data_IF_092118991801
#
_entry.id   IF_092118991801
#
_cell.length_a   1.000
_cell.length_b   1.000
_cell.length_c   1.000
_cell.angle_alpha   90.00
_cell.angle_beta   90.00
_cell.angle_gamma   90.00
#
_symmetry.space_group_name_H-M   'P 1'
#
loop_
_entity.id
_entity.type
_entity.pdbx_description
1 polymer ?
#
# COMPACT_ATOMS: atom_id res chain seq x y z
N UNK A 1 -25.32 16.25 -8.08
CA UNK A 1 -25.17 14.77 -7.93
C UNK A 1 -23.48 15.19 -8.39
N UNK A 2 -22.06 14.44 -8.17
CA UNK A 2 -20.91 14.74 -8.36
C UNK A 2 -21.04 14.27 -10.06
N UNK A 3 -20.37 15.42 -11.01
CA UNK A 3 -20.17 15.01 -12.05
C UNK A 3 -19.61 13.10 -12.52
N UNK A 4 -20.08 12.51 -13.30
CA UNK A 4 -19.03 11.26 -13.86
C UNK A 4 -17.88 11.25 -13.15
N UNK A 5 -16.87 12.23 -14.12
CA UNK A 5 -15.50 12.19 -13.70
C UNK A 5 -15.37 11.80 -11.84
N UNK A 6 -15.62 13.16 -11.34
CA UNK A 6 -15.35 12.94 -9.69
C UNK A 6 -15.84 11.66 -8.83
N UNK A 7 -16.86 11.04 -9.65
CA UNK A 7 -17.36 9.12 -9.44
C UNK A 7 -16.39 8.19 -9.76
N UNK A 8 -15.51 8.73 -10.76
CA UNK A 8 -14.10 7.53 -11.14
C UNK A 8 -13.14 8.22 -10.08
N UNK A 9 -12.95 9.33 -9.99
CA UNK A 9 -11.90 10.18 -9.49
C UNK A 9 -12.06 9.25 -7.36
N UNK A 10 -13.02 9.48 -6.83
CA UNK A 10 -13.55 8.85 -6.27
C UNK A 10 -13.46 7.90 -5.77
N UNK A 11 -14.05 7.34 -6.73
CA UNK A 11 -13.84 5.37 -6.82
C UNK A 11 -12.48 4.89 -6.79
N UNK A 12 -11.17 5.50 -7.55
CA UNK A 12 -10.01 5.07 -7.64
C UNK A 12 -9.40 5.59 -6.01
N UNK A 13 -9.69 6.46 -5.39
CA UNK A 13 -9.39 7.74 -4.25
C UNK A 13 -7.99 8.16 -4.63
N UNK A 14 -7.79 9.03 -5.73
CA UNK A 14 -7.11 9.76 -6.02
C UNK A 14 -5.84 10.17 -5.38
N UNK A 15 -6.72 10.66 -3.63
CA UNK A 15 -5.97 11.31 -2.65
C UNK A 15 -4.87 9.86 -1.91
N UNK A 16 -5.28 8.71 -1.77
CA UNK A 16 -4.71 7.16 -1.52
C UNK A 16 -3.62 6.99 -2.47
N UNK A 17 -3.26 7.62 -3.75
CA UNK A 17 -2.34 6.97 -4.51
C UNK A 17 -1.36 7.52 -3.92
N UNK A 18 -0.51 8.65 -2.89
CA UNK A 18 0.21 9.12 -2.39
C UNK A 18 0.88 7.92 -1.46
N UNK A 19 0.04 6.29 -0.71
CA UNK A 19 0.72 5.62 -0.02
C UNK A 19 1.63 4.79 -0.94
N UNK A 20 1.28 4.48 -2.25
CA UNK A 20 2.00 3.18 -3.03
C UNK A 20 3.22 4.04 -3.85
N UNK A 21 2.84 4.94 -4.52
CA UNK A 21 3.64 5.26 -5.39
C UNK A 21 5.46 5.76 -5.10
N UNK A 22 5.39 6.88 -3.91
CA UNK A 22 6.78 6.88 -3.18
C UNK A 22 7.56 5.39 -3.10
N UNK A 23 6.91 4.40 -2.84
CA UNK A 23 7.68 3.45 -2.56
C UNK A 23 7.99 2.80 -3.79
N UNK A 24 7.48 2.58 -5.10
CA UNK A 24 7.68 2.08 -6.17
C UNK A 24 8.79 2.80 -6.77
N UNK A 25 9.02 4.47 -6.86
CA UNK A 25 9.46 5.73 -7.11
C UNK A 25 11.35 5.27 -5.95
N UNK A 26 10.98 5.14 -4.34
CA UNK A 26 12.27 4.78 -3.72
C UNK A 26 12.88 3.73 -4.58
N UNK A 27 12.16 2.52 -5.01
CA UNK A 27 12.97 0.97 -5.44
C UNK A 27 13.72 1.73 -6.60
N UNK A 28 12.70 2.25 -7.15
CA UNK A 28 13.50 2.70 -8.96
C UNK A 28 14.59 3.65 -8.56
N UNK A 29 14.66 4.29 -7.56
CA UNK A 29 16.19 5.13 -7.24
C UNK A 29 16.96 4.71 -6.52
N UNK A 30 16.96 4.02 -5.74
CA UNK A 30 17.45 2.68 -5.36
C UNK A 30 18.42 1.85 -6.24
N UNK A 31 17.86 1.88 -7.13
CA UNK A 31 18.84 1.44 -8.34
C UNK A 31 19.12 1.93 -9.12
N UNK A 32 18.91 3.60 -9.41
CA UNK A 32 19.26 3.93 -10.57
C UNK A 32 20.99 4.56 -9.46
N UNK A 33 21.57 4.20 -8.75
CA UNK A 33 22.70 4.22 -8.11
C UNK A 33 23.45 3.38 -8.93
N UNK A 34 22.73 1.90 -9.36
CA UNK A 34 23.67 0.69 -9.98
C UNK A 34 23.53 1.11 -11.52
N UNK A 35 22.29 1.35 -12.04
CA UNK A 35 21.58 1.58 -13.53
C UNK A 35 21.34 2.56 -13.97
N UNK A 36 21.45 2.96 -15.23
CA UNK A 36 20.73 4.60 -15.52
C UNK A 36 19.06 4.50 -15.39
N UNK A 37 19.13 5.32 -15.00
CA UNK A 37 17.15 5.78 -15.07
C UNK A 37 17.29 6.62 -16.12
N UNK A 38 16.00 6.19 -16.74
CA UNK A 38 15.78 7.15 -17.65
C UNK A 38 14.43 7.53 -17.62
N UNK A 39 13.89 8.84 -17.98
CA UNK A 39 12.77 9.49 -17.61
C UNK A 39 11.70 8.51 -18.47
N UNK A 40 11.60 8.19 -18.99
CA UNK A 40 10.80 7.12 -20.17
C UNK A 40 10.66 5.80 -18.98
N UNK A 41 11.39 5.18 -18.17
CA UNK A 41 11.05 4.16 -17.57
C UNK A 41 10.56 5.01 -16.20
N UNK A 42 11.12 5.91 -15.74
CA UNK A 42 10.02 6.46 -14.62
C UNK A 42 8.65 6.53 -15.23
N UNK A 43 8.09 7.24 -16.31
CA UNK A 43 7.12 7.53 -16.80
C UNK A 43 6.24 5.95 -16.85
N UNK A 44 6.97 4.69 -17.59
CA UNK A 44 6.36 3.52 -17.51
C UNK A 44 5.94 2.70 -16.16
N UNK A 45 6.59 3.50 -15.04
CA UNK A 45 6.47 3.08 -13.78
C UNK A 45 5.32 3.81 -13.50
N UNK A 46 5.12 4.96 -13.36
CA UNK A 46 4.05 5.84 -12.27
C UNK A 46 2.75 5.34 -13.56
N UNK A 47 2.85 5.25 -14.71
CA UNK A 47 1.64 4.24 -15.32
C UNK A 47 1.04 2.98 -14.73
N UNK A 48 2.29 1.92 -14.46
CA UNK A 48 2.21 0.32 -14.19
C UNK A 48 1.72 0.86 -12.24
N UNK A 49 2.24 2.05 -11.50
CA UNK A 49 1.40 2.24 -10.41
C UNK A 49 -0.20 2.49 -10.55
N UNK A 50 -0.43 3.42 -11.33
CA UNK A 50 -1.77 4.08 -11.34
C UNK A 50 -2.55 2.93 -11.92
N UNK A 51 -2.10 2.44 -13.10
CA UNK A 51 -3.14 1.00 -13.52
C UNK A 51 -3.58 -0.04 -12.42
N UNK A 52 -2.54 -0.43 -11.79
CA UNK A 52 -2.60 -1.90 -11.25
C UNK A 52 -3.36 -1.28 -10.08
N UNK A 53 -3.15 0.09 -9.27
CA UNK A 53 -3.67 0.67 -8.25
C UNK A 53 -5.06 0.76 -8.33
N UNK A 54 -5.73 1.42 -9.50
CA UNK A 54 -6.80 1.45 -9.96
C UNK A 54 -7.68 0.34 -10.18
N UNK A 55 -6.84 -0.82 -10.42
CA UNK A 55 -7.33 -2.30 -10.42
C UNK A 55 -8.16 -2.76 -9.22
N UNK A 56 -6.77 -2.53 -8.43
CA UNK A 56 -6.86 -3.26 -7.08
C UNK A 56 -8.30 -2.75 -6.25
N UNK A 57 -8.09 -1.39 -6.39
CA UNK A 57 -9.10 -0.70 -5.55
C UNK A 57 -10.96 -0.64 -6.09
N UNK A 58 -10.80 -0.81 -7.68
CA UNK A 58 -11.94 -1.54 -8.44
C UNK A 58 -12.33 -2.66 -8.08
N UNK A 59 -11.46 -3.37 -8.22
CA UNK A 59 -11.50 -5.04 -7.32
C UNK A 59 -11.96 -5.05 -6.03
N UNK A 60 -11.30 -4.51 -5.02
CA UNK A 60 -11.89 -4.23 -3.49
C UNK A 60 -12.70 -3.55 -3.34
N UNK A 61 -13.51 -2.48 -3.79
CA UNK A 61 -14.95 -1.54 -3.88
C UNK A 61 -16.08 -3.35 -4.40
N UNK A 62 -15.40 -3.81 -5.52
CA UNK A 62 -16.58 -4.77 -6.26
C UNK A 62 -16.64 -6.30 -5.14
N UNK A 63 -15.70 -6.39 -4.67
CA UNK A 63 -15.68 -7.30 -3.88
C UNK A 63 -16.60 -7.12 -2.78
N UNK A 64 -16.21 -6.06 -1.85
CA UNK A 64 -17.18 -5.74 -0.73
C UNK A 64 -18.41 -5.26 -1.10
N UNK A 65 -18.82 -4.98 -1.72
CA UNK A 65 -20.24 -3.80 -2.13
C UNK A 65 -21.22 -4.53 -1.48
N UNK A 66 -21.45 -5.88 -1.25
CA UNK A 66 -22.51 -6.27 -0.26
C UNK A 66 -22.10 -5.87 1.23
N UNK A 67 -21.15 -5.93 1.45
CA UNK A 67 -20.59 -5.39 2.52
C UNK A 67 -20.68 -4.12 3.05
N UNK A 68 -20.15 -3.59 2.24
CA UNK A 68 -19.89 -2.45 1.97
C UNK A 68 -21.44 -1.72 2.53
N UNK A 69 -22.84 -2.09 1.66
CA UNK A 69 -23.84 -1.75 1.98
C UNK A 69 -24.10 -1.27 3.39
N UNK A 70 -23.91 -2.85 3.92
CA UNK A 70 -24.12 -3.08 5.53
C UNK A 70 -23.54 -2.30 6.47
N UNK A 71 -22.52 -2.01 6.06
CA UNK A 71 -21.56 -1.00 7.20
C UNK A 71 -21.92 0.26 7.50
N UNK A 72 -22.45 0.95 8.17
CA UNK A 72 -22.57 2.73 8.20
C UNK A 72 -21.62 3.29 7.52
N UNK A 73 -20.55 3.03 8.02
CA UNK A 73 -19.24 3.61 7.20
C UNK A 73 -19.02 3.71 6.03
N UNK A 74 -19.48 2.56 5.50
CA UNK A 74 -19.51 2.45 4.13
C UNK A 74 -20.52 2.26 3.12
N UNK A 75 -21.47 2.53 3.72
CA UNK A 75 -22.60 2.28 3.01
C UNK A 75 -22.78 3.73 1.96
N UNK A 76 -22.47 5.08 2.22
CA UNK A 76 -22.38 5.89 1.10
C UNK A 76 -21.29 6.20 -0.40
N UNK A 77 -20.68 4.80 -0.07
CA UNK A 77 -19.72 4.46 -1.59
C UNK A 77 -20.36 4.41 -2.86
N UNK A 78 -20.04 3.86 -3.64
CA UNK A 78 -20.47 4.60 -5.13
C UNK A 78 -21.69 3.53 -5.45
N UNK A 79 -20.89 2.05 -5.19
CA UNK A 79 -21.20 0.76 -5.71
C UNK A 79 -22.56 0.74 -4.35
N UNK A 80 -22.65 0.71 -3.10
CA UNK A 80 -23.81 0.59 -2.66
C UNK A 80 -24.76 1.32 -2.85
N UNK A 81 -24.89 2.66 -2.97
CA UNK A 81 -25.40 3.90 -3.26
C UNK A 81 -26.00 3.45 -4.62
N UNK A 82 -25.48 2.84 -5.72
CA UNK A 82 -25.85 3.32 -7.13
C UNK A 82 -25.55 4.36 -8.09
N UNK A 83 -24.19 4.89 -7.39
CA UNK A 83 -23.44 6.08 -8.38
C UNK A 83 -22.56 5.14 -9.55
N UNK A 84 -22.64 3.85 -9.24
CA UNK A 84 -21.46 3.23 -10.34
C UNK A 84 -22.22 1.96 -10.53
N UNK A 85 -22.60 1.26 -11.45
CA UNK A 85 -23.02 -0.24 -11.82
C UNK A 85 -22.07 -1.24 -11.74
N UNK A 86 -22.35 -1.98 -10.97
CA UNK A 86 -21.53 -3.36 -10.87
C UNK A 86 -20.56 -4.11 -12.50
N UNK A 87 -21.32 -3.39 -13.62
CA UNK A 87 -21.05 -3.75 -15.29
C UNK A 87 -19.64 -2.39 -15.61
N UNK A 88 -20.12 -1.07 -15.17
CA UNK A 88 -18.80 -0.46 -15.15
C UNK A 88 -17.53 -0.66 -14.22
N UNK A 89 -18.01 -0.73 -12.69
CA UNK A 89 -17.06 -1.63 -12.40
C UNK A 89 -16.46 -2.72 -12.88
N UNK A 90 -16.82 -3.74 -13.43
CA UNK A 90 -15.76 -4.53 -13.82
C UNK A 90 -15.58 -4.70 -15.17
N UNK A 91 -16.07 -3.37 -15.69
CA UNK A 91 -15.06 -2.68 -16.75
C UNK A 91 -13.97 -1.86 -16.77
N UNK A 92 -14.24 -1.60 -15.58
CA UNK A 92 -12.88 -0.39 -15.58
C UNK A 92 -12.08 -1.25 -14.57
N UNK A 93 -12.34 -2.67 -14.23
CA UNK A 93 -11.19 -3.56 -13.56
C UNK A 93 -10.08 -4.02 -14.88
N UNK A 94 -11.47 -4.44 -15.43
CA UNK A 94 -10.44 -5.57 -16.74
C UNK A 94 -9.77 -4.45 -17.65
N UNK A 95 -10.04 -3.17 -17.73
CA UNK A 95 -9.25 -1.99 -18.36
C UNK A 95 -8.46 -1.72 -18.07
N UNK A 96 -8.26 -1.25 -16.51
CA UNK A 96 -7.07 -1.10 -15.78
C UNK A 96 -6.02 -2.44 -15.42
N UNK A 97 -6.38 -3.87 -15.65
CA UNK A 97 -5.78 -4.46 -15.62
C UNK A 97 -4.94 -4.39 -16.86
N UNK A 98 -5.95 -4.47 -17.70
CA UNK A 98 -4.97 -4.90 -19.23
C UNK A 98 -3.83 -3.61 -19.32
N UNK A 99 -4.56 -2.59 -18.89
CA UNK A 99 -3.71 -1.15 -18.98
C UNK A 99 -2.21 -1.92 -18.32
N UNK A 100 -2.38 -2.15 -17.28
CA UNK A 100 -0.58 -2.95 -16.50
C UNK A 100 -0.17 -3.35 -17.15
N UNK A 101 -0.82 -4.31 -17.00
CA UNK A 101 0.09 -5.88 -18.01
C UNK A 101 0.74 -5.00 -19.21
N UNK A 102 0.22 -3.99 -20.19
CA UNK A 102 0.65 -3.10 -21.21
C UNK A 102 1.91 -2.26 -21.04
N UNK A 103 1.56 -1.63 -19.51
CA UNK A 103 2.19 -0.60 -18.96
C UNK A 103 3.48 -1.48 -18.50
N UNK A 104 3.41 -2.77 -17.71
CA UNK A 104 4.77 -3.71 -17.58
C UNK A 104 5.72 -4.63 -18.70
N UNK A 105 4.83 -4.76 -20.05
CA UNK A 105 5.40 -4.74 -21.18
C UNK A 105 6.63 -3.94 -21.71
N UNK A 106 6.44 -2.77 -21.72
CA UNK A 106 7.22 -1.63 -22.29
C UNK A 106 8.44 -1.34 -21.10
N UNK A 107 8.32 -2.15 -19.76
CA UNK A 107 9.34 -1.99 -18.92
C UNK A 107 10.46 -3.23 -18.90
N UNK A 108 9.85 -4.10 -20.04
CA UNK A 108 10.90 -5.38 -20.21
C UNK A 108 9.95 -6.41 -20.15
N UNK A 109 10.74 -7.92 -20.48
CA UNK A 109 9.53 -9.25 -20.12
C UNK A 109 9.60 -9.50 -18.72
N UNK A 110 10.65 -9.50 -17.59
CA UNK A 110 10.91 -9.57 -16.47
C UNK A 110 9.67 -9.11 -16.24
N UNK A 111 9.50 -7.51 -15.98
CA UNK A 111 8.34 -6.94 -15.87
C UNK A 111 6.88 -7.44 -16.19
N UNK A 112 6.76 -7.93 -17.09
CA UNK A 112 5.69 -8.41 -18.12
C UNK A 112 5.25 -9.74 -17.62
N UNK A 113 6.24 -10.75 -17.20
CA UNK A 113 5.67 -12.01 -16.81
C UNK A 113 5.61 -11.81 -15.36
N UNK A 114 5.92 -11.09 -14.41
CA UNK A 114 5.25 -10.62 -12.96
C UNK A 114 4.65 -10.09 -13.01
N UNK A 115 3.85 -9.44 -13.94
CA UNK A 115 2.41 -8.65 -14.31
C UNK A 115 0.97 -9.55 -13.62
N UNK A 116 1.56 -10.57 -14.23
CA UNK A 116 -0.15 -11.50 -13.71
C UNK A 116 0.49 -12.12 -11.82
N UNK A 117 1.24 -11.89 -11.61
CA UNK A 117 1.48 -12.51 -9.91
C UNK A 117 1.35 -11.48 -9.68
N UNK A 118 1.76 -9.61 -9.81
CA UNK A 118 1.53 -9.03 -9.38
C UNK A 118 0.20 -8.34 -9.11
N UNK A 119 -0.96 -8.93 -9.94
CA UNK A 119 -2.59 -8.81 -10.07
C UNK A 119 -3.14 -9.48 -9.14
N UNK A 120 -2.48 -10.43 -9.12
CA UNK A 120 -3.54 -11.93 -8.50
C UNK A 120 -3.04 -11.40 -6.87
N UNK A 121 -1.55 -10.78 -6.02
CA UNK A 121 -1.31 -10.78 -5.09
C UNK A 121 -1.90 -9.09 -4.56
N UNK A 122 -2.52 -8.18 -5.71
CA UNK A 122 -3.90 -6.97 -5.17
C UNK A 122 -4.66 -7.00 -5.30
N UNK A 123 -5.21 -8.65 -5.82
CA UNK A 123 -7.02 -8.77 -5.66
C UNK A 123 -7.34 -9.78 -4.68
N UNK A 124 -6.30 -10.36 -4.59
CA UNK A 124 -6.23 -11.68 -3.36
C UNK A 124 -6.27 -10.54 -1.90
N UNK A 125 -5.75 -9.59 -1.40
CA UNK A 125 -6.25 -9.18 -0.69
C UNK A 125 -7.64 -8.39 -0.06
N UNK A 126 -8.40 -8.41 -1.12
CA UNK A 126 -9.55 -7.88 -1.31
C UNK A 126 -10.75 -8.86 -0.88
N UNK A 127 -10.24 -10.53 -0.83
CA UNK A 127 -10.88 -11.02 -1.23
C UNK A 127 -10.45 -12.20 0.60
N UNK A 128 -9.03 -11.62 1.21
CA UNK A 128 -8.42 -12.34 2.46
C UNK A 128 -9.55 -12.21 3.59
N UNK A 129 -9.82 -11.27 3.60
CA UNK A 129 -10.93 -11.17 4.95
C UNK A 129 -12.46 -12.35 5.16
N UNK A 130 -12.24 -13.22 3.60
CA UNK A 130 -13.70 -14.36 3.75
C UNK A 130 -12.68 -15.58 4.17
N UNK A 131 -11.40 -15.57 4.25
CA UNK A 131 -10.51 -16.94 3.84
C UNK A 131 -9.85 -16.88 5.55
N UNK A 132 -8.87 -15.52 5.65
CA UNK A 132 -7.99 -16.15 6.85
C UNK A 132 -8.09 -14.59 7.79
N UNK A 133 -7.62 -15.16 9.02
CA UNK A 133 -7.81 -13.34 9.78
C UNK A 133 -6.43 -12.83 9.71
N UNK A 134 -5.13 -12.99 9.27
CA UNK A 134 -4.78 -12.56 8.18
C UNK A 134 -4.52 -11.59 7.47
N UNK A 135 -5.30 -10.92 7.10
CA UNK A 135 -6.11 -10.16 5.69
C UNK A 135 -4.63 -8.55 6.06
N UNK A 136 -4.27 -8.14 7.29
CA UNK A 136 -3.74 -6.74 7.22
C UNK A 136 -2.33 -7.65 6.89
N UNK A 137 -1.64 -8.66 6.92
CA UNK A 137 -0.70 -9.03 6.39
C UNK A 137 -0.18 -9.28 4.59
N UNK A 138 -1.67 -9.43 3.96
CA UNK A 138 -2.03 -10.07 2.50
C UNK A 138 -2.05 -8.31 1.89
N UNK A 139 -2.47 -7.25 2.79
CA UNK A 139 -2.76 -6.11 1.71
C UNK A 139 -0.87 -5.89 2.13
N UNK A 140 -0.24 -5.86 3.10
CA UNK A 140 0.93 -5.19 3.43
C UNK A 140 2.20 -5.84 2.11
N UNK A 141 1.74 -7.59 1.81
CA UNK A 141 2.20 -8.01 1.09
C UNK A 141 2.08 -7.66 0.01
N UNK A 142 0.77 -7.00 -0.58
CA UNK A 142 0.60 -6.24 -1.77
C UNK A 142 0.49 -4.73 -1.84
N UNK A 143 1.26 -4.25 -1.12
CA UNK A 143 2.07 -2.74 -0.71
C UNK A 143 3.84 -3.20 -1.32
N UNK A 144 4.43 -4.50 -0.25
CA UNK A 144 5.42 -4.82 -0.72
C UNK A 144 6.08 -5.15 -2.02
N UNK A 145 4.79 -5.56 -2.70
CA UNK A 145 5.58 -5.86 -4.41
C UNK A 145 5.72 -4.41 -4.54
N UNK A 146 5.57 -3.10 -4.50
CA UNK A 146 5.45 -1.62 -4.91
C UNK A 146 7.06 -1.36 -4.89
N UNK A 147 7.82 -1.43 -3.85
CA UNK A 147 9.02 -1.23 -4.22
C UNK A 147 9.82 -2.01 -4.46
N UNK A 148 9.96 -3.35 -4.42
CA UNK A 148 10.39 -4.50 -5.64
C UNK A 148 10.36 -4.20 -6.90
N UNK A 149 8.97 -4.19 -7.16
CA UNK A 149 8.68 -3.91 -8.63
C UNK A 149 9.08 -2.65 -9.47
N UNK A 150 9.41 -1.59 -8.28
CA UNK A 150 10.07 -0.64 -8.78
C UNK A 150 11.85 -0.76 -8.79
N UNK A 151 12.40 -1.49 -8.43
CA UNK A 151 13.42 -1.76 -8.54
C UNK A 151 13.81 -2.58 -9.45
N UNK A 152 12.73 -3.30 -9.76
CA UNK A 152 12.84 -4.52 -11.41
C UNK A 152 12.82 -3.61 -12.62
N UNK A 153 11.55 -2.79 -12.32
CA UNK A 153 11.29 -2.02 -13.29
C UNK A 153 12.00 -1.01 -13.88
N UNK A 154 12.91 -0.56 -12.86
CA UNK A 154 14.49 0.34 -12.69
C UNK A 154 15.38 -0.52 -13.68
N UNK A 155 15.60 -1.87 -14.22
CA UNK A 155 16.37 -2.81 -14.37
C UNK A 155 17.68 -2.93 -13.41
N UNK A 156 16.89 -2.97 -12.14
CA UNK A 156 18.29 -3.02 -10.74
C UNK A 156 18.52 -4.93 -10.93
N UNK A 157 19.74 -5.39 -10.67
CA UNK A 157 19.86 -6.52 -10.34
C UNK A 157 19.85 -7.36 -9.59
N UNK A 158 19.58 -8.71 -9.54
CA UNK A 158 19.19 -9.74 -8.04
C UNK A 158 20.02 -9.04 -6.91
N UNK A 159 19.34 -8.59 -6.10
CA UNK A 159 20.09 -7.93 -4.73
C UNK A 159 19.25 -7.95 -3.35
N UNK A 160 19.21 -7.96 -2.43
CA UNK A 160 18.43 -7.89 -1.11
C UNK A 160 17.93 -6.81 -0.78
N UNK A 161 18.30 -5.63 -1.52
CA UNK A 161 17.89 -4.65 -1.08
C UNK A 161 16.44 -4.16 -1.30
N UNK A 162 15.72 -4.51 -2.45
CA UNK A 162 14.59 -4.51 -2.73
C UNK A 162 13.43 -5.42 -2.09
N UNK A 163 14.02 -6.52 -1.43
CA UNK A 163 13.37 -7.47 -0.57
C UNK A 163 13.16 -6.89 0.67
N UNK A 164 14.03 -5.97 1.60
CA UNK A 164 14.11 -5.56 2.69
C UNK A 164 13.31 -4.18 2.39
N UNK A 165 13.43 -4.08 1.24
CA UNK A 165 12.51 -2.62 1.33
C UNK A 165 11.30 -2.76 1.21
N UNK A 166 10.73 -4.00 0.51
CA UNK A 166 9.66 -4.52 0.81
C UNK A 166 9.18 -5.08 1.58
N UNK A 167 10.23 -5.79 2.83
CA UNK A 167 9.70 -5.68 4.01
C UNK A 167 9.05 -5.24 4.85
N UNK A 168 10.31 -3.79 4.84
CA UNK A 168 9.53 -2.77 5.38
C UNK A 168 8.37 -2.11 5.12
N UNK A 169 7.73 -1.91 4.11
CA UNK A 169 6.55 -1.49 3.42
C UNK A 169 5.49 -2.03 3.71
N UNK A 170 5.78 -3.37 3.59
CA UNK A 170 4.72 -4.45 4.03
C UNK A 170 4.12 -4.56 5.53
N UNK A 171 5.24 -4.60 6.26
CA UNK A 171 5.41 -4.29 7.87
C UNK A 171 4.19 -3.09 8.26
N UNK A 172 4.97 -2.18 7.61
CA UNK A 172 4.89 -0.67 8.02
C UNK A 172 3.15 -0.70 7.73
N UNK A 173 2.96 -1.00 6.71
CA UNK A 173 1.02 -1.41 5.82
C UNK A 173 0.14 -2.17 6.64
N UNK A 174 0.44 -3.21 6.78
CA UNK A 174 -0.02 -4.65 7.94
C UNK A 174 -0.17 -3.54 9.28
N UNK A 175 0.81 -3.01 9.66
CA UNK A 175 0.81 -2.50 10.96
C UNK A 175 -0.45 -1.47 10.96
N UNK A 176 -0.36 -0.83 10.15
CA UNK A 176 -0.96 0.72 10.88
C UNK A 176 -2.55 0.34 10.22
N UNK A 177 -2.71 -0.74 9.04
CA UNK A 177 -4.07 -1.40 8.70
C UNK A 177 -4.63 -2.43 10.16
N UNK A 178 -3.70 -2.64 10.64
CA UNK A 178 -4.72 -3.62 12.02
C UNK A 178 -5.00 -2.60 12.95
N UNK A 179 -4.42 -1.34 12.88
CA UNK A 179 -5.23 -0.16 13.85
C UNK A 179 -6.32 -0.07 13.20
N UNK A 180 -6.63 0.52 12.12
CA UNK A 180 -7.40 1.10 11.02
C UNK A 180 -8.92 -0.44 11.08
N UNK A 181 -8.80 -1.44 11.42
CA UNK A 181 -9.29 -2.21 11.34
C UNK A 181 -10.31 -2.74 13.02
N UNK A 182 -9.58 -2.45 14.03
CA UNK A 182 -9.95 -2.16 14.75
C UNK A 182 -11.34 -1.28 15.22
N UNK A 183 -11.70 -0.26 14.35
CA UNK A 183 -12.96 0.32 13.93
C UNK A 183 -13.77 -0.28 13.50
N UNK A 184 -13.48 -1.18 12.98
CA UNK A 184 -14.94 -2.02 12.20
C UNK A 184 -14.61 -3.59 13.27
N UNK A 185 -14.30 -3.68 14.55
CA UNK A 185 -14.43 -4.85 15.15
C UNK A 185 -15.66 -5.65 15.09
N UNK A 186 -16.65 -4.58 16.03
CA UNK A 186 -18.06 -5.38 15.73
C UNK A 186 -18.99 -5.63 15.03
N UNK A 187 -18.43 -4.54 13.82
CA UNK A 187 -19.53 -5.08 12.47
C UNK A 187 -18.63 -6.54 11.72
N UNK A 188 -17.44 -6.38 11.43
CA UNK A 188 -16.86 -7.44 11.17
C UNK A 188 -16.89 -9.06 11.93
N UNK A 189 -17.26 -9.06 13.42
CA UNK A 189 -17.84 -10.12 14.03
C UNK A 189 -18.99 -10.43 13.86
N UNK A 190 -20.34 -9.53 13.38
CA UNK A 190 -21.66 -9.90 13.07
C UNK A 190 -21.62 -10.30 11.36
N UNK A 191 -20.91 -9.27 10.76
CA UNK A 191 -20.67 -10.53 9.35
C UNK A 191 -20.13 -11.67 9.26
N UNK A 192 -19.29 -12.23 9.86
CA UNK A 192 -18.14 -13.05 10.10
C UNK A 192 -17.13 -13.00 9.25
N UNK A 193 -16.96 -11.59 9.05
CA UNK A 193 -15.56 -11.34 8.46
C UNK A 193 -14.72 -12.07 9.29
N UNK A 194 -13.10 -11.77 8.46
CA UNK A 194 -11.95 -12.40 9.27
C UNK A 194 -11.15 -11.14 9.10
N UNK A 195 -10.29 -11.19 10.35
CA UNK A 195 -9.35 -10.05 10.53
C UNK A 195 -8.58 -10.02 11.85
N UNK A 196 -7.43 -9.35 11.80
CA UNK A 196 -6.88 -9.78 13.40
C UNK A 196 -7.28 -9.45 14.33
N UNK A 197 -7.72 -8.59 14.49
CA UNK A 197 -8.48 -7.43 16.09
C UNK A 197 -9.74 -8.88 16.03
N UNK A 198 -10.65 -9.24 14.81
CA UNK A 198 -11.50 -10.59 15.57
C UNK A 198 -10.92 -11.59 15.81
N UNK A 199 -9.85 -12.13 15.54
CA UNK A 199 -9.18 -13.28 15.92
C UNK A 199 -8.65 -13.17 17.35
N UNK A 200 -7.63 -12.00 17.74
CA UNK A 200 -6.49 -11.60 19.11
C UNK A 200 -6.92 -10.82 19.87
N UNK A 201 -8.66 -10.16 19.58
CA UNK A 201 -8.81 -8.70 20.44
C UNK A 201 -7.68 -7.46 19.78
N UNK A 202 -8.83 -6.41 20.26
CA UNK A 202 -8.02 -5.18 20.02
C UNK A 202 -6.64 -4.86 20.71
N UNK A 203 -6.48 -5.16 21.96
CA UNK A 203 -5.05 -4.88 22.52
C UNK A 203 -4.28 -5.83 22.47
N UNK A 204 -4.09 -6.82 21.64
CA UNK A 204 -3.16 -8.11 21.27
C UNK A 204 -2.90 -7.57 19.33
N UNK A 205 -3.95 -7.27 18.89
CA UNK A 205 -3.69 -6.52 17.09
C UNK A 205 -3.02 -5.10 17.55
N UNK A 206 -3.01 -4.55 18.75
CA UNK A 206 -2.17 -3.30 18.58
C UNK A 206 -0.98 -3.52 18.87
N UNK A 207 -0.66 -4.56 19.92
CA UNK A 207 0.63 -5.12 20.21
C UNK A 207 1.58 -5.65 19.25
N UNK A 208 0.78 -6.46 18.48
CA UNK A 208 1.20 -7.25 16.99
C UNK A 208 1.74 -5.74 15.96
N UNK A 209 0.74 -4.95 15.90
CA UNK A 209 1.05 -3.60 15.28
C UNK A 209 2.08 -2.93 15.52
N UNK A 210 2.45 -2.71 16.54
CA UNK A 210 3.33 -2.24 17.22
C UNK A 210 4.87 -3.23 16.91
N UNK A 211 4.89 -4.12 16.73
CA UNK A 211 6.09 -5.54 16.30
C UNK A 211 6.12 -5.08 15.05
N UNK A 212 5.19 -4.85 13.95
CA UNK A 212 5.20 -4.79 12.55
C UNK A 212 6.21 -3.13 12.55
N UNK A 213 5.65 -2.06 13.16
CA UNK A 213 6.33 -0.52 12.79
C UNK A 213 7.71 -1.15 13.41
N UNK A 214 8.40 -2.03 14.51
CA UNK A 214 9.72 -2.41 14.82
C UNK A 214 10.02 -2.74 13.59
N UNK A 215 10.03 -3.89 13.13
CA UNK A 215 10.22 -4.62 11.58
C UNK A 215 10.62 -3.55 10.83
N UNK A 216 9.34 -2.61 10.79
CA UNK A 216 9.57 -1.62 9.47
C UNK A 216 10.78 -0.56 9.72
N UNK A 217 11.14 -0.50 10.88
CA UNK A 217 12.00 0.83 11.44
C UNK A 217 13.69 0.27 11.04
N UNK A 218 13.69 -1.31 11.37
CA UNK A 218 14.82 -2.04 11.34
C UNK A 218 14.97 -2.45 9.98
N UNK A 219 14.02 -3.01 9.21
CA UNK A 219 14.12 -2.73 7.87
C UNK A 219 15.08 -2.27 7.08
N UNK A 220 14.49 -0.78 7.27
CA UNK A 220 14.41 0.69 6.32
C UNK A 220 16.32 0.84 7.22
N UNK A 221 16.22 0.74 8.49
CA UNK A 221 18.10 0.94 8.92
C UNK A 221 18.60 0.39 7.98
N UNK A 222 18.48 -1.04 7.97
CA UNK A 222 19.31 -1.81 7.45
C UNK A 222 19.71 -2.03 5.33
N UNK A 223 18.37 -1.52 5.13
CA UNK A 223 18.21 -0.98 3.94
C UNK A 223 19.45 0.37 3.72
N UNK A 224 19.51 0.92 4.25
CA UNK A 224 20.17 2.35 4.58
C UNK A 224 21.61 1.46 5.08
N UNK A 225 22.16 0.70 5.55
CA UNK A 225 23.46 0.49 5.89
C UNK A 225 23.92 -0.86 4.68
N UNK A 226 22.78 -1.60 4.28
CA UNK A 226 23.28 -2.15 2.85
C UNK A 226 23.62 -1.43 1.33
N UNK A 227 22.84 -0.62 1.35
CA UNK A 227 22.58 0.23 0.05
C UNK A 227 24.17 1.57 0.39
N UNK A 228 24.51 1.55 2.04
CA UNK A 228 25.54 2.27 1.82
C UNK A 228 24.71 3.71 1.75
N UNK A 229 23.62 3.80 2.21
CA UNK A 229 22.96 5.59 2.34
C UNK A 229 23.69 6.52 3.52
N UNK A 230 23.87 7.44 3.14
CA UNK A 230 24.22 8.71 4.27
C UNK A 230 23.22 8.67 5.34
N UNK A 231 23.86 10.12 5.72
CA UNK A 231 23.03 10.72 7.27
C UNK A 231 21.84 11.25 7.04
N UNK A 232 21.83 11.83 5.48
CA UNK A 232 20.46 12.27 5.31
C UNK A 232 19.53 11.05 5.07
N UNK A 233 19.51 10.10 4.87
CA UNK A 233 18.69 9.01 5.11
C UNK A 233 18.60 8.49 6.32
N UNK A 234 19.31 8.08 7.04
CA UNK A 234 19.29 7.54 8.86
C UNK A 234 18.29 8.68 9.16
N UNK A 235 18.43 9.78 9.09
CA UNK A 235 17.83 11.19 9.75
C UNK A 235 15.91 11.00 9.31
N UNK A 236 15.81 10.32 7.88
CA UNK A 236 14.71 10.55 7.40
C UNK A 236 13.82 9.00 7.64
N UNK A 237 14.92 8.40 7.76
CA UNK A 237 14.10 6.79 8.83
C UNK A 237 14.33 7.27 10.54
N UNK A 238 14.89 8.05 11.25
CA UNK A 238 14.42 8.51 12.07
C UNK A 238 13.17 8.78 12.74
N UNK A 239 13.14 10.34 11.24
CA UNK A 239 11.77 10.65 11.64
C UNK A 239 10.50 10.25 11.32
N UNK A 240 10.90 8.98 10.64
CA UNK A 240 9.59 8.03 10.62
C UNK A 240 9.59 7.19 11.35
N UNK A 241 10.24 6.92 12.04
CA UNK A 241 10.23 6.19 13.57
C UNK A 241 9.71 6.57 14.58
N UNK A 242 9.46 8.45 14.87
CA UNK A 242 9.05 9.28 15.68
C UNK A 242 7.74 9.19 14.83
N UNK A 243 7.08 9.56 13.70
CA UNK A 243 6.16 9.63 13.12
C UNK A 243 5.23 8.14 13.57
N UNK A 244 5.71 6.78 13.35
CA UNK A 244 5.42 5.84 14.01
C UNK A 244 4.98 5.35 15.56
N UNK A 245 5.90 6.16 16.44
CA UNK A 245 6.12 6.06 17.58
C UNK A 245 4.95 7.23 17.95
N UNK A 246 4.40 7.89 17.57
CA UNK A 246 3.50 8.96 17.74
C UNK A 246 1.93 8.68 17.18
N UNK A 247 2.00 8.07 16.00
CA UNK A 247 0.79 7.32 15.96
C UNK A 247 0.31 6.35 16.80
N UNK A 248 1.24 5.28 17.02
CA UNK A 248 1.01 3.97 18.20
C UNK A 248 0.71 5.09 19.11
N UNK A 249 0.93 6.29 19.88
CA UNK A 249 0.82 6.75 20.58
C UNK A 249 -0.68 7.55 21.01
N UNK A 250 -1.59 7.34 19.58
CA UNK A 250 -2.44 7.74 19.59
C UNK A 250 -4.17 6.53 20.19
N UNK A 251 -3.56 5.63 20.07
CA UNK A 251 -4.37 4.53 19.66
C UNK A 251 -4.07 3.67 20.97
N UNK A 252 -5.24 3.59 21.33
CA UNK A 252 -5.16 2.27 23.03
C UNK A 252 -6.25 1.46 22.59
N UNK A 253 -6.59 0.09 23.21
CA UNK A 253 -7.40 -0.76 23.29
C UNK A 253 -8.41 -0.26 24.25
N UNK A 254 -8.55 1.29 25.42
CA UNK A 254 -9.57 1.66 25.53
C UNK A 254 -9.89 2.98 25.02
N UNK A 255 -9.49 3.29 24.16
CA UNK A 255 -9.59 4.65 23.01
C UNK A 255 -9.12 4.58 21.67
N UNK A 256 -10.09 4.10 20.55
CA UNK A 256 -9.98 4.31 19.29
C UNK A 256 -10.31 5.29 19.04
N UNK A 257 -10.81 6.38 19.09
CA UNK A 257 -11.44 7.84 18.76
C UNK A 257 -10.38 8.29 17.22
N UNK A 258 -8.96 8.16 17.83
CA UNK A 258 -7.99 9.16 17.25
C UNK A 258 -7.46 8.38 16.21
N UNK A 259 -8.44 6.85 15.70
CA UNK A 259 -7.58 5.91 14.43
C UNK A 259 -7.72 6.38 13.57
N UNK A 260 -8.86 7.37 13.02
CA UNK A 260 -8.52 8.12 11.63
C UNK A 260 -7.36 9.05 11.74
N UNK A 261 -6.91 9.88 12.48
CA UNK A 261 -5.86 10.59 12.72
C UNK A 261 -4.63 9.61 12.60
N UNK A 262 -4.59 8.88 13.23
CA UNK A 262 -3.48 8.27 13.31
C UNK A 262 -3.41 7.41 11.96
N UNK A 263 -4.40 6.88 11.01
CA UNK A 263 -4.27 6.43 9.63
C UNK A 263 -3.65 7.58 8.71
N UNK A 264 -4.09 8.61 8.91
CA UNK A 264 -4.20 10.29 8.08
C UNK A 264 -2.88 10.33 8.19
N UNK A 265 -1.40 10.57 9.57
CA UNK A 265 -0.38 10.42 9.44
C UNK A 265 0.54 9.74 8.68
N UNK A 266 0.24 8.48 7.83
CA UNK A 266 0.51 7.81 6.85
C UNK A 266 0.76 8.23 6.12
N UNK A 267 0.02 9.13 5.59
CA UNK A 267 -0.13 9.71 3.59
C UNK A 267 1.72 10.10 4.00
N UNK A 268 1.87 11.15 5.25
CA UNK A 268 3.26 11.94 4.68
C UNK A 268 4.46 10.56 5.09
N UNK A 269 4.33 9.49 5.36
CA UNK A 269 5.54 8.41 5.65
C UNK A 269 6.07 8.62 4.29
N UNK A 270 5.38 8.11 3.68
CA UNK A 270 6.23 7.70 2.16
C UNK A 270 6.37 8.81 1.18
N UNK A 271 5.46 10.35 0.97
CA UNK A 271 6.61 11.04 0.66
C UNK A 271 7.83 11.65 1.37
N UNK A 272 8.17 11.64 2.48
CA UNK A 272 9.05 12.24 3.61
C UNK A 272 10.21 11.04 3.55
N UNK A 273 9.78 9.48 3.25
CA UNK A 273 10.99 8.58 2.95
C UNK A 273 11.51 9.09 1.64
N UNK A 274 10.73 8.88 0.85
CA UNK A 274 11.18 8.99 -1.09
C UNK A 274 12.24 10.57 -1.01
N UNK A 275 11.59 11.67 -0.26
CA UNK A 275 12.42 12.95 -0.33
C UNK A 275 13.58 12.46 0.24
N UNK A 276 13.93 12.17 1.94
CA UNK A 276 15.23 11.53 2.06
C UNK A 276 15.81 11.02 1.56
N UNK A 277 15.29 9.74 1.11
CA UNK A 277 16.19 8.88 -0.04
C UNK A 277 16.53 9.56 -1.46
N UNK A 278 15.63 10.37 -1.88
CA UNK A 278 16.49 11.46 -3.17
C UNK A 278 17.43 12.09 -2.69
N UNK A 279 17.14 13.04 -1.59
CA UNK A 279 18.55 14.09 -1.33
C UNK A 279 20.08 13.12 -1.05
N UNK A 280 19.66 12.27 0.01
CA UNK A 280 20.83 11.43 0.42
C UNK A 280 21.19 10.52 -0.98
N UNK A 281 20.72 10.16 -1.98
CA UNK A 281 21.45 9.70 -3.10
C UNK A 281 21.56 10.95 -4.11
N UNK A 282 20.88 11.98 -3.86
CA UNK A 282 21.73 13.06 -5.25
C UNK A 282 22.87 14.35 -4.81
N UNK A 283 22.52 14.38 -3.57
CA UNK A 283 23.61 15.58 -2.41
C UNK A 283 24.29 14.92 -1.63
N UNK A 284 24.28 13.93 -1.02
CA UNK A 284 25.53 13.55 -0.08
C UNK A 284 26.35 12.12 -0.80
#
# INVERSE_FOLDING_TARGET
MPGRLQTYASFVRVSHSVFALPFALAGALLASRIVPLTWSRVGWIVACMVTARSAAMGFNRLADATWDARNPRTASRELPRGALSRREAILFIVVMSVAFVWCAAQLGWVCLALAPVALAIVFWYSLAKRYTSYTQLFLGLAMAVAPAGGWIAAGGPAQIEPWLLGLAIGAWVAGFDILYACQDLEFDRREGLRSMPVRFGVARAIAISRGLHLVTVIALALVGQLAGLGTVYAVGVGLVAVLLVYEQSLVSAADLSQVKRAFDLNGWVGLLYLAAMAVDVYVA
#
